data_IF_919980893492
#
_entry.id   IF_919980893492
#
_cell.length_a   1.000
_cell.length_b   1.000
_cell.length_c   1.000
_cell.angle_alpha   90.00
_cell.angle_beta   90.00
_cell.angle_gamma   90.00
#
_symmetry.space_group_name_H-M   'P 1'
#
loop_
_entity.id
_entity.type
_entity.pdbx_description
1 polymer ?
#
# COMPACT_ATOMS: atom_id res chain seq x y z
N UNK A 1 -13.20 7.27 -12.52
CA UNK A 1 -12.73 6.23 -11.88
C UNK A 1 -12.77 5.02 -11.01
N UNK A 2 -12.81 3.69 -10.97
CA UNK A 2 -13.26 2.57 -10.37
C UNK A 2 -13.00 2.28 -9.02
N UNK A 3 -13.94 2.72 -8.15
CA UNK A 3 -13.38 2.69 -7.19
C UNK A 3 -13.47 1.25 -6.82
N UNK A 4 -12.60 0.87 -6.34
CA UNK A 4 -11.60 -0.56 -5.35
C UNK A 4 -12.36 -0.62 -4.83
N UNK A 5 -14.05 -0.97 -4.70
CA UNK A 5 -14.34 -1.95 -3.75
C UNK A 5 -14.18 -3.30 -3.44
N UNK A 6 -13.33 -3.14 -2.24
CA UNK A 6 -13.69 -5.07 -1.49
C UNK A 6 -15.12 -4.56 -0.57
N UNK A 7 -15.91 -4.44 -0.76
CA UNK A 7 -17.69 -4.05 -0.38
C UNK A 7 -17.92 -5.09 0.45
N UNK A 8 -17.31 -4.81 1.83
CA UNK A 8 -18.07 -5.87 2.63
C UNK A 8 -17.30 -6.79 3.24
N UNK A 9 -15.71 -6.37 2.90
CA UNK A 9 -15.07 -7.41 4.03
C UNK A 9 -14.57 -6.37 5.17
N UNK A 10 -14.47 -7.43 6.50
CA UNK A 10 -13.96 -6.73 7.49
C UNK A 10 -13.07 -7.35 7.90
N UNK A 11 -11.95 -6.06 8.22
CA UNK A 11 -10.62 -6.58 9.08
C UNK A 11 -10.71 -7.70 10.21
N UNK A 12 -9.58 -8.53 10.24
CA UNK A 12 -9.88 -9.24 11.03
C UNK A 12 -8.90 -8.73 12.68
N UNK A 13 -8.28 -7.61 12.15
CA UNK A 13 -7.46 -6.96 13.14
C UNK A 13 -7.44 -5.59 11.69
N UNK A 14 -7.63 -4.32 13.34
CA UNK A 14 -6.86 -3.12 12.28
C UNK A 14 -5.84 -2.00 13.67
N UNK A 15 -4.25 -1.62 13.18
CA UNK A 15 -3.70 -1.37 14.01
C UNK A 15 -2.95 -0.16 13.62
N UNK A 16 -2.85 1.22 14.54
CA UNK A 16 -2.08 2.27 13.89
C UNK A 16 -0.45 1.24 13.25
N UNK A 17 0.25 2.28 12.30
CA UNK A 17 1.24 1.91 11.57
C UNK A 17 1.95 3.38 11.41
N UNK A 18 3.30 3.72 11.15
CA UNK A 18 4.00 4.50 10.46
C UNK A 18 4.60 3.90 9.22
N UNK A 19 4.89 4.63 7.75
CA UNK A 19 4.97 4.56 6.87
C UNK A 19 6.44 5.26 6.97
N UNK A 20 7.39 4.92 6.53
CA UNK A 20 9.03 5.96 6.35
C UNK A 20 8.33 6.95 4.75
N UNK A 21 8.62 7.91 5.42
CA UNK A 21 8.28 9.10 4.35
C UNK A 21 8.72 9.00 3.10
N UNK A 22 9.92 8.56 3.22
CA UNK A 22 10.58 7.92 1.24
C UNK A 22 9.53 7.14 1.03
N UNK A 23 9.11 5.80 1.52
CA UNK A 23 8.30 4.69 0.88
C UNK A 23 6.80 5.80 0.40
N UNK A 24 6.01 6.45 1.18
CA UNK A 24 5.17 6.84 1.17
C UNK A 24 5.45 8.32 -0.02
N UNK A 25 6.45 8.79 -0.30
CA UNK A 25 6.60 9.62 -1.26
C UNK A 25 6.55 9.26 -2.63
N UNK A 26 7.19 8.09 -2.72
CA UNK A 26 7.65 7.18 -3.72
C UNK A 26 6.27 6.41 -4.17
N UNK A 27 5.20 5.90 -3.71
CA UNK A 27 4.04 5.82 -4.21
C UNK A 27 3.20 6.77 -4.54
N UNK A 28 3.00 7.89 -3.87
CA UNK A 28 2.82 8.92 -4.55
C UNK A 28 3.14 9.66 -5.98
N UNK A 29 4.38 9.54 -5.99
CA UNK A 29 5.11 9.85 -7.03
C UNK A 29 4.83 8.84 -8.17
N UNK A 30 4.94 7.23 -8.32
CA UNK A 30 4.17 6.84 -9.11
C UNK A 30 2.90 6.61 -9.38
N UNK A 31 1.65 7.30 -8.62
CA UNK A 31 0.58 7.79 -8.93
C UNK A 31 0.50 8.88 -9.44
N UNK A 32 0.98 9.50 -9.23
CA UNK A 32 1.14 10.89 -10.34
C UNK A 32 1.83 10.51 -11.57
N UNK A 33 2.89 9.96 -11.84
CA UNK A 33 3.62 9.32 -13.17
C UNK A 33 2.74 8.49 -13.74
N UNK A 34 2.10 7.31 -13.55
CA UNK A 34 2.69 6.12 -14.06
C UNK A 34 1.44 5.92 -14.15
N UNK A 35 0.14 5.75 -13.23
CA UNK A 35 -1.17 5.75 -13.11
C UNK A 35 -2.23 5.71 -12.02
N UNK A 36 -3.36 6.44 -11.63
CA UNK A 36 -3.92 6.35 -10.42
C UNK A 36 -5.46 5.87 -10.59
N UNK A 37 -6.07 4.62 -10.32
CA UNK A 37 -4.96 3.88 -10.05
C UNK A 37 -3.72 2.88 -10.18
N UNK A 38 -3.01 2.20 -9.64
CA UNK A 38 -1.96 1.89 -10.02
C UNK A 38 -2.19 -0.14 -9.53
N UNK A 39 -2.09 -0.58 -10.80
CA UNK A 39 -2.15 -2.15 -10.25
C UNK A 39 -0.69 -2.41 -10.83
N UNK A 40 0.34 -3.08 -9.99
CA UNK A 40 1.44 -4.04 -9.96
C UNK A 40 1.06 -5.03 -9.82
N UNK A 41 1.66 -6.06 -10.17
CA UNK A 41 2.39 -7.22 -9.88
C UNK A 41 3.52 -6.81 -8.83
N UNK A 42 4.12 -7.74 -8.23
CA UNK A 42 5.44 -7.62 -7.10
C UNK A 42 5.94 -8.70 -7.39
N UNK A 43 6.98 -8.62 -7.83
CA UNK A 43 8.03 -10.07 -8.01
C UNK A 43 8.74 -10.49 -7.07
N UNK A 44 8.11 -12.02 -7.05
CA UNK A 44 8.91 -12.87 -6.24
C UNK A 44 8.02 -12.75 -4.80
N UNK A 45 7.03 -11.84 -4.76
CA UNK A 45 5.64 -12.13 -3.74
C UNK A 45 4.91 -12.44 -4.21
N UNK A 46 3.91 -13.76 -3.47
CA UNK A 46 2.73 -14.46 -3.36
C UNK A 46 1.52 -13.08 -3.71
N UNK A 47 1.75 -11.87 -4.07
CA UNK A 47 0.80 -10.75 -3.36
C UNK A 47 0.83 -10.06 -4.84
N UNK A 48 -0.44 -9.23 -5.38
CA UNK A 48 -0.44 -8.39 -6.53
C UNK A 48 -0.46 -7.13 -5.59
N UNK A 49 -0.22 -5.95 -5.95
CA UNK A 49 -0.66 -4.13 -5.01
C UNK A 49 -1.32 -3.66 -6.13
N UNK A 50 -2.86 -3.19 -5.22
CA UNK A 50 -3.26 -2.13 -5.90
C UNK A 50 -3.64 -0.67 -5.33
N UNK A 51 -2.57 0.07 -5.65
CA UNK A 51 -2.68 1.39 -5.06
C UNK A 51 -3.64 2.65 -5.41
N UNK A 52 -3.98 3.88 -4.80
CA UNK A 52 -4.88 4.85 -5.02
C UNK A 52 -4.03 5.59 -4.08
N UNK A 53 -4.86 7.08 -3.94
CA UNK A 53 -4.31 8.35 -3.13
C UNK A 53 -4.78 7.50 -1.72
N UNK A 54 -6.04 6.93 -1.36
CA UNK A 54 -6.45 6.96 -0.25
C UNK A 54 -5.85 5.06 0.65
N UNK A 55 -5.95 3.91 -0.14
CA UNK A 55 -5.25 3.06 0.26
C UNK A 55 -4.68 2.16 -0.85
N UNK A 56 -3.50 1.46 -0.07
CA UNK A 56 -2.28 0.55 -0.66
C UNK A 56 -2.91 -0.63 -0.32
N UNK A 57 -3.26 -1.59 -1.21
CA UNK A 57 -3.89 -2.79 -0.71
C UNK A 57 -3.23 -4.23 -1.61
N UNK A 58 -2.86 -5.10 -1.08
CA UNK A 58 -2.30 -6.39 -0.84
C UNK A 58 -3.19 -7.17 -1.35
N UNK A 59 -3.69 -7.83 -2.50
CA UNK A 59 -3.92 -9.21 -2.63
C UNK A 59 -3.24 -10.51 -2.96
N UNK A 60 -4.07 -11.51 -2.42
CA UNK A 60 -3.48 -12.72 -2.68
C UNK A 60 -4.02 -13.33 -3.98
N UNK A 61 -3.88 -14.14 -4.44
CA UNK A 61 -3.77 -15.41 -5.68
C UNK A 61 -5.71 -15.50 -5.25
N UNK A 62 -6.26 -14.77 -6.34
CA UNK A 62 -7.39 -14.59 -6.43
C UNK A 62 -8.52 -13.40 -5.79
N UNK A 63 -8.06 -12.08 -5.92
CA UNK A 63 -8.33 -11.05 -5.77
C UNK A 63 -9.01 -10.94 -4.15
N UNK A 64 -8.46 -11.60 -3.46
CA UNK A 64 -8.86 -11.63 -1.72
C UNK A 64 -7.42 -10.43 -1.13
N UNK A 65 -8.25 -9.41 -0.75
CA UNK A 65 -7.26 -8.41 0.66
C UNK A 65 -6.74 -9.16 1.68
N UNK A 66 -5.46 -9.50 1.43
CA UNK A 66 -4.33 -9.45 2.78
C UNK A 66 -4.34 -8.58 4.10
N UNK A 67 -4.02 -7.58 3.43
CA UNK A 67 -3.90 -5.96 3.88
C UNK A 67 -4.13 -5.11 3.33
N UNK A 68 -4.50 -4.00 3.96
CA UNK A 68 -4.22 -2.47 3.53
C UNK A 68 -4.27 -2.11 4.26
N UNK A 69 -3.12 -0.75 3.58
CA UNK A 69 -2.72 0.75 4.63
C UNK A 69 -3.43 1.69 3.77
N UNK A 70 -4.15 2.49 4.45
CA UNK A 70 -5.49 3.65 4.60
C UNK A 70 -4.91 4.44 5.59
N UNK A 71 -5.85 5.40 5.55
CA UNK A 71 -5.92 6.93 6.94
C UNK A 71 -4.87 7.62 6.69
N UNK A 72 -4.15 7.72 5.38
CA UNK A 72 -2.81 8.31 5.65
C UNK A 72 -2.82 9.69 6.33
N UNK A 73 -2.51 10.29 7.06
CA UNK A 73 -2.32 10.92 7.84
C UNK A 73 -1.12 12.20 7.19
N UNK A 74 -1.55 12.82 6.54
CA UNK A 74 -0.56 13.63 5.90
C UNK A 74 -0.84 15.29 5.61
N UNK A 75 -2.01 15.87 6.55
CA UNK A 75 -1.98 17.17 6.47
C UNK A 75 -1.33 17.75 7.42
N UNK A 76 -1.09 16.80 8.51
CA UNK A 76 -0.62 17.46 9.98
C UNK A 76 1.12 17.16 9.71
N UNK A 77 1.55 17.17 8.68
CA UNK A 77 2.72 16.58 8.90
C UNK A 77 3.85 18.41 8.48
N UNK A 78 4.87 18.48 9.48
CA UNK A 78 5.55 19.61 9.67
C UNK A 78 6.95 19.36 8.63
N UNK A 79 7.17 18.31 8.21
CA UNK A 79 7.92 18.49 6.69
C UNK A 79 8.02 16.97 6.56
N UNK A 80 8.60 17.06 5.10
CA UNK A 80 8.37 15.53 4.04
C UNK A 80 9.31 14.76 4.31
N UNK A 81 10.24 14.84 5.05
CA UNK A 81 10.67 13.47 5.62
C UNK A 81 10.15 12.59 6.64
N UNK A 82 8.81 13.16 7.83
CA UNK A 82 8.23 12.78 8.57
C UNK A 82 7.36 11.18 8.72
N UNK A 83 7.85 10.15 9.20
CA UNK A 83 7.31 9.17 8.94
C UNK A 83 5.21 9.43 8.40
N UNK A 84 5.00 8.86 7.93
CA UNK A 84 3.39 9.06 7.57
C UNK A 84 3.14 8.23 8.74
N UNK A 85 1.43 8.37 9.31
CA UNK A 85 0.85 7.98 9.91
C UNK A 85 -0.57 6.64 9.35
N UNK A 86 -0.44 6.02 9.45
CA UNK A 86 -2.07 4.86 9.31
C UNK A 86 -2.41 4.66 9.54
N UNK A 87 -3.25 3.74 9.26
CA UNK A 87 -4.35 2.27 9.79
C UNK A 87 -3.33 1.19 8.79
N UNK A 88 -3.11 -0.11 9.52
CA UNK A 88 -2.84 -1.30 8.60
C UNK A 88 -4.18 -2.00 9.01
N UNK A 89 -5.15 -2.88 8.03
CA UNK A 89 -5.84 -3.71 8.38
C UNK A 89 -5.33 -4.88 7.56
N UNK A 90 -5.55 -5.99 8.68
CA UNK A 90 -5.20 -6.82 8.33
C UNK A 90 -6.52 -7.99 7.89
N UNK A 91 -6.38 -8.76 7.06
CA UNK A 91 -7.62 -9.87 6.65
C UNK A 91 -7.27 -10.93 6.63
N UNK A 92 -5.89 -11.50 6.63
CA UNK A 92 -5.44 -12.85 7.25
C UNK A 92 -4.75 -12.98 8.30
N UNK A 93 -4.91 -13.95 9.44
CA UNK A 93 -4.01 -14.28 10.52
C UNK A 93 -2.91 -14.00 10.70
N UNK A 94 -1.92 -14.42 9.46
CA UNK A 94 -0.58 -14.23 9.38
C UNK A 94 0.01 -12.84 8.19
N UNK A 95 -1.06 -12.06 7.95
CA UNK A 95 -0.61 -10.88 6.89
C UNK A 95 0.24 -9.80 7.85
N UNK A 96 0.24 -9.79 8.61
CA UNK A 96 1.71 -9.08 9.64
C UNK A 96 2.52 -9.85 9.77
N UNK A 97 2.88 -10.93 9.39
CA UNK A 97 4.06 -11.50 9.04
C UNK A 97 5.11 -10.96 7.75
N UNK A 98 4.39 -10.63 7.12
CA UNK A 98 4.66 -10.07 5.55
C UNK A 98 4.78 -8.62 5.09
N UNK A 99 3.85 -7.95 6.08
CA UNK A 99 3.41 -6.27 5.33
C UNK A 99 5.17 -5.32 5.02
N UNK A 100 6.23 -6.07 6.09
CA UNK A 100 7.36 -5.05 5.87
C UNK A 100 7.90 -5.92 4.32
N UNK A 101 7.88 -6.61 4.06
CA UNK A 101 8.70 -7.49 2.61
C UNK A 101 7.74 -6.90 1.63
N UNK A 102 6.23 -7.24 1.63
CA UNK A 102 5.55 -6.31 0.64
C UNK A 102 6.02 -5.01 0.42
N UNK A 103 6.07 -4.27 1.74
CA UNK A 103 6.46 -3.20 1.22
C UNK A 103 7.33 -2.78 0.52
N UNK A 104 8.84 -3.31 0.97
CA UNK A 104 9.94 -3.40 0.59
C UNK A 104 9.98 -3.22 -0.99
N UNK A 105 9.29 -4.86 -1.25
CA UNK A 105 9.15 -5.05 -2.68
C UNK A 105 8.62 -4.63 -3.47
N UNK A 106 7.36 -3.88 -3.03
CA UNK A 106 6.45 -2.64 -3.88
C UNK A 106 7.35 -1.84 -4.16
N UNK A 107 8.35 -1.08 -3.40
CA UNK A 107 9.13 0.04 -3.86
C UNK A 107 10.30 -0.22 -4.59
N UNK A 108 11.00 -1.40 -4.72
CA UNK A 108 11.64 -2.06 -5.77
C UNK A 108 10.78 -1.84 -6.31
N UNK A 109 10.17 -2.24 -7.10
CA UNK A 109 9.52 -2.39 -8.30
C UNK A 109 8.74 -0.95 -8.88
N UNK A 110 8.30 -0.07 -7.39
CA UNK A 110 7.78 1.04 -8.26
C UNK A 110 9.46 1.95 -8.53
N UNK A 111 10.47 1.97 -7.82
CA UNK A 111 11.57 2.11 -8.24
C UNK A 111 11.96 1.79 -9.94
N UNK A 112 12.01 0.89 -9.94
CA UNK A 112 11.84 -0.04 -11.52
C UNK A 112 11.27 0.34 -12.40
N UNK A 113 9.55 0.83 -12.46
CA UNK A 113 8.92 1.43 -13.45
C UNK A 113 9.36 2.88 -13.51
N UNK A 114 9.64 3.66 -12.36
CA UNK A 114 10.17 5.24 -12.68
C UNK A 114 11.07 5.65 -13.07
N UNK A 115 11.97 4.58 -13.63
CA UNK A 115 13.40 4.16 -14.24
C UNK A 115 12.97 4.36 -15.82
N UNK A 116 12.13 4.11 -16.53
CA UNK A 116 11.65 3.73 -17.62
C UNK A 116 10.87 4.60 -17.91
#
# INVERSE_FOLDING_TARGET
MQDIHFGGITPLRSLPKRIEAAHYNRVRLALRRLACPLRLEIPRQPVDMILDERRWVALHLGEAPLLTWMDFQVEDRSALHEPVVCTLHLYHHHAGLIMGKVLDALIQELDRRLKQ
#
